data_IF_002405286503
#
_entry.id   IF_002405286503
#
_cell.length_a   1.000
_cell.length_b   1.000
_cell.length_c   1.000
_cell.angle_alpha   90.00
_cell.angle_beta   90.00
_cell.angle_gamma   90.00
#
_symmetry.space_group_name_H-M   'P 1'
#
loop_
_entity.id
_entity.type
_entity.pdbx_description
1 polymer ?
#
# COMPACT_ATOMS: atom_id res chain seq x y z
N UNK A 1 21.65 -5.28 -19.27
CA UNK A 1 20.90 -6.64 -18.85
C UNK A 1 21.49 -6.72 -16.96
N UNK A 2 20.73 -6.60 -16.15
CA UNK A 2 21.15 -6.82 -14.66
C UNK A 2 20.55 -8.25 -14.72
N UNK A 3 21.71 -8.89 -13.71
CA UNK A 3 21.05 -10.42 -13.27
C UNK A 3 20.37 -10.46 -12.24
N UNK A 4 19.13 -11.35 -12.24
CA UNK A 4 17.32 -10.71 -11.31
C UNK A 4 18.39 -12.47 -10.96
N UNK A 5 19.00 -12.28 -9.53
CA UNK A 5 19.58 -13.28 -9.13
C UNK A 5 18.51 -13.90 -8.19
N UNK A 6 17.74 -14.91 -7.99
CA UNK A 6 16.95 -15.79 -7.62
C UNK A 6 17.02 -15.85 -6.29
N UNK A 7 16.34 -14.95 -5.45
CA UNK A 7 15.92 -15.02 -3.94
C UNK A 7 15.13 -15.58 -3.03
N UNK A 8 15.33 -16.98 -2.55
CA UNK A 8 14.72 -17.45 -2.21
C UNK A 8 13.48 -18.06 -2.34
N UNK A 9 13.63 -19.31 -2.81
CA UNK A 9 12.03 -20.12 -2.22
C UNK A 9 11.75 -20.32 -0.63
N UNK A 10 10.30 -19.97 -0.57
CA UNK A 10 10.16 -20.89 0.74
C UNK A 10 9.57 -19.96 1.57
N UNK A 11 9.73 -18.82 1.74
CA UNK A 11 9.68 -17.85 2.29
C UNK A 11 8.29 -16.28 2.06
N UNK A 12 7.16 -16.15 2.41
CA UNK A 12 6.65 -15.20 1.62
C UNK A 12 7.10 -13.62 2.19
N UNK A 13 6.75 -12.25 1.27
CA UNK A 13 7.18 -11.12 1.05
C UNK A 13 6.06 -10.34 1.52
N UNK A 14 5.86 -9.56 2.21
CA UNK A 14 5.44 -8.41 2.29
C UNK A 14 5.68 -7.57 1.59
N UNK A 15 4.95 -6.66 1.07
CA UNK A 15 4.77 -5.41 0.46
C UNK A 15 3.96 -4.26 0.72
N UNK A 16 4.33 -3.22 1.22
CA UNK A 16 3.56 -1.92 1.73
C UNK A 16 3.43 -0.86 0.69
N UNK A 17 2.33 -0.56 0.34
CA UNK A 17 2.33 0.70 -0.76
C UNK A 17 1.23 2.01 0.58
N UNK A 18 1.81 3.03 0.75
CA UNK A 18 1.39 4.16 0.98
C UNK A 18 0.31 4.88 0.24
N UNK A 19 -1.01 5.82 0.67
CA UNK A 19 -1.65 6.27 -0.75
C UNK A 19 -2.14 7.42 0.19
N UNK A 20 -1.94 8.79 -0.70
CA UNK A 20 -2.06 9.50 -0.19
C UNK A 20 -3.21 10.00 -1.57
N UNK A 21 -4.50 10.64 -0.87
CA UNK A 21 -6.01 11.35 -1.17
C UNK A 21 -5.38 12.42 -2.13
N UNK A 22 -6.33 12.64 -3.17
CA UNK A 22 -6.08 13.52 -4.11
C UNK A 22 -6.66 14.77 -3.61
N UNK A 23 -5.90 16.08 -3.91
CA UNK A 23 -6.02 17.31 -3.71
C UNK A 23 -7.54 17.67 -3.78
N UNK A 24 -8.71 18.00 -2.66
CA UNK A 24 -9.86 18.61 -2.99
C UNK A 24 -10.90 17.31 -2.91
N UNK A 25 -10.35 15.84 -2.53
CA UNK A 25 -11.25 14.62 -1.94
C UNK A 25 -11.11 14.88 -0.32
N UNK A 26 -12.22 14.53 0.22
CA UNK A 26 -12.34 14.11 1.57
C UNK A 26 -11.69 12.67 2.23
N UNK A 27 -11.28 12.83 3.32
CA UNK A 27 -10.61 11.78 3.81
C UNK A 27 -11.70 10.53 3.91
N UNK A 28 -13.21 10.48 4.32
CA UNK A 28 -14.36 9.67 4.22
C UNK A 28 -14.29 9.30 2.97
N UNK A 29 -14.76 10.29 2.15
CA UNK A 29 -15.06 9.89 0.71
C UNK A 29 -13.90 8.93 -0.10
N UNK A 30 -12.91 8.84 0.10
CA UNK A 30 -11.60 8.63 -0.19
C UNK A 30 -11.42 6.65 0.52
N UNK A 31 -11.74 7.10 1.48
CA UNK A 31 -11.70 5.92 2.30
C UNK A 31 -13.12 4.58 1.86
N UNK A 32 -14.03 5.40 1.55
CA UNK A 32 -15.44 4.90 1.23
C UNK A 32 -14.73 4.41 -0.55
N UNK A 33 -14.29 4.64 -1.57
CA UNK A 33 -13.83 4.57 -2.31
C UNK A 33 -13.19 3.38 -2.56
N UNK A 34 -12.11 3.75 -1.21
CA UNK A 34 -11.07 2.34 -1.16
C UNK A 34 -11.44 0.88 -0.84
N UNK A 35 -12.75 0.65 0.16
CA UNK A 35 -13.15 -0.24 0.71
C UNK A 35 -14.36 -0.61 -0.32
N UNK A 36 -15.24 0.29 -1.31
CA UNK A 36 -16.38 -0.59 -1.55
C UNK A 36 -16.16 -0.33 -3.31
N UNK A 37 -15.26 0.05 -3.78
CA UNK A 37 -14.62 0.42 -4.87
C UNK A 37 -13.15 -0.43 -5.54
N UNK A 38 -12.55 -0.02 -4.74
CA UNK A 38 -11.11 -0.14 -5.40
C UNK A 38 -10.33 -1.41 -4.89
N UNK A 39 -10.58 -1.82 -3.78
CA UNK A 39 -10.40 -3.36 -2.93
C UNK A 39 -11.17 -4.03 -3.82
N UNK A 40 -12.58 -4.45 -3.65
CA UNK A 40 -13.78 -5.13 -4.55
C UNK A 40 -13.11 -5.50 -6.42
N UNK A 41 -12.20 -4.07 -6.86
CA UNK A 41 -12.08 -4.52 -8.00
C UNK A 41 -10.33 -5.39 -7.73
N UNK A 42 -9.86 -4.99 -7.31
CA UNK A 42 -8.51 -5.53 -6.91
C UNK A 42 -8.61 -6.88 -6.46
N UNK A 43 -9.13 -7.16 -5.45
CA UNK A 43 -9.01 -8.86 -4.92
C UNK A 43 -8.72 -9.58 -5.97
N UNK A 44 -9.93 -10.00 -6.66
CA UNK A 44 -9.83 -11.06 -7.50
C UNK A 44 -8.10 -11.17 -8.38
N UNK A 45 -7.98 -10.02 -9.28
CA UNK A 45 -6.54 -10.30 -9.51
C UNK A 45 -5.38 -10.70 -8.69
N UNK A 46 -5.56 -10.24 -7.42
CA UNK A 46 -4.44 -10.41 -6.63
C UNK A 46 -4.56 -11.75 -5.83
N UNK A 47 -5.80 -11.99 -5.80
CA UNK A 47 -6.19 -13.42 -5.77
C UNK A 47 -5.36 -14.64 -6.90
N UNK A 48 -5.54 -14.16 -7.97
CA UNK A 48 -5.19 -14.95 -9.02
C UNK A 48 -3.54 -15.14 -9.47
N UNK A 49 -3.08 -14.25 -8.81
CA UNK A 49 -1.15 -13.79 -8.66
C UNK A 49 -1.14 -14.96 -7.24
N UNK A 50 -1.63 -15.00 -6.18
CA UNK A 50 -1.56 -16.25 -5.48
C UNK A 50 -0.77 -15.10 -4.17
N UNK A 51 -1.66 -14.04 -3.65
CA UNK A 51 -1.76 -13.19 -2.99
C UNK A 51 -2.21 -13.11 -1.76
N UNK A 52 -1.82 -13.99 -0.52
CA UNK A 52 -2.38 -14.65 0.44
C UNK A 52 -3.11 -13.82 1.60
N UNK A 53 -2.49 -12.59 1.66
CA UNK A 53 -2.79 -11.47 3.15
C UNK A 53 -2.82 -10.38 2.55
N UNK A 54 -3.76 -9.46 3.73
CA UNK A 54 -3.96 -8.27 3.13
C UNK A 54 -3.99 -7.27 4.45
N UNK A 55 -3.96 -6.27 4.96
CA UNK A 55 -4.19 -5.31 5.69
C UNK A 55 -4.73 -4.19 5.08
N UNK A 56 -4.82 -3.51 5.48
CA UNK A 56 -5.38 -1.63 5.24
C UNK A 56 -5.38 -1.04 6.45
N UNK A 57 -4.58 -0.22 7.05
CA UNK A 57 -4.39 1.17 7.98
C UNK A 57 -4.94 2.12 7.60
N UNK A 58 -5.37 2.47 8.17
CA UNK A 58 -6.21 3.90 7.99
C UNK A 58 -5.39 4.88 8.79
N UNK A 59 -4.96 6.44 8.80
CA UNK A 59 -4.28 7.23 9.23
C UNK A 59 -5.19 8.55 9.42
N UNK A 60 -6.11 8.58 9.88
CA UNK A 60 -7.16 9.58 10.19
C UNK A 60 -7.05 10.63 11.07
N UNK A 61 -6.93 12.06 10.17
CA UNK A 61 -6.05 13.57 10.74
C UNK A 61 -6.61 14.01 12.42
N UNK A 62 -7.97 13.54 12.64
CA UNK A 62 -8.53 13.32 13.83
C UNK A 62 -7.49 12.53 15.07
N UNK A 63 -6.74 11.35 15.07
CA UNK A 63 -5.78 11.07 15.50
C UNK A 63 -4.59 11.30 15.54
N UNK A 64 -3.78 11.15 14.12
CA UNK A 64 -2.68 11.88 13.18
C UNK A 64 -2.29 13.45 13.92
N UNK A 65 -2.98 14.37 14.08
CA UNK A 65 -2.75 15.23 14.31
C UNK A 65 -2.58 15.63 15.41
N UNK A 66 -3.20 15.28 16.64
CA UNK A 66 -2.68 15.33 18.19
C UNK A 66 -1.93 14.82 18.53
N UNK A 67 -1.36 13.76 17.34
CA UNK A 67 0.02 12.53 17.89
C UNK A 67 0.89 13.61 16.91
N UNK A 68 0.81 14.32 16.21
CA UNK A 68 2.09 15.36 15.42
C UNK A 68 2.55 16.52 16.14
N UNK A 69 1.45 16.95 17.08
CA UNK A 69 1.77 18.16 17.94
C UNK A 69 2.56 17.42 19.24
N UNK A 70 2.09 16.81 19.56
CA UNK A 70 2.55 16.10 20.67
C UNK A 70 4.41 15.53 20.31
N UNK A 71 4.55 14.59 19.17
CA UNK A 71 5.77 14.15 18.69
C UNK A 71 6.71 15.53 18.66
N UNK A 72 5.93 16.75 17.79
CA UNK A 72 6.66 17.89 17.60
C UNK A 72 7.60 18.64 18.74
N UNK A 73 7.01 18.08 20.08
CA UNK A 73 7.18 18.58 21.22
C UNK A 73 8.43 17.77 21.72
N UNK A 74 7.99 16.32 21.54
CA UNK A 74 9.12 14.95 22.59
C UNK A 74 10.51 14.97 21.44
N UNK A 75 10.07 14.51 20.22
CA UNK A 75 11.29 15.05 19.68
C UNK A 75 11.07 15.31 17.87
N UNK A 76 11.40 16.61 18.62
CA UNK A 76 11.43 17.73 16.72
C UNK A 76 11.76 17.68 16.10
N UNK A 77 12.83 16.58 15.17
CA UNK A 77 13.19 16.38 14.42
C UNK A 77 12.90 15.01 13.59
N UNK A 78 11.37 14.39 14.17
CA UNK A 78 10.74 13.27 13.34
C UNK A 78 9.34 13.68 12.84
N UNK A 79 9.33 13.22 11.70
CA UNK A 79 8.15 13.41 11.29
C UNK A 79 6.93 12.21 11.52
N UNK A 80 5.44 12.76 11.94
CA UNK A 80 4.72 11.75 11.66
C UNK A 80 3.91 11.99 10.01
N UNK A 81 3.91 10.54 9.97
CA UNK A 81 3.51 10.57 8.51
C UNK A 81 2.62 11.50 7.82
N UNK A 82 2.04 11.38 6.77
CA UNK A 82 0.67 12.46 6.11
C UNK A 82 -0.15 11.27 4.84
N UNK A 83 0.32 10.58 4.90
CA UNK A 83 -0.67 9.45 4.04
C UNK A 83 -1.88 9.21 4.73
N UNK A 84 -2.74 9.33 3.79
CA UNK A 84 -4.56 9.05 3.87
C UNK A 84 -4.58 7.51 4.35
N UNK A 85 -3.73 6.01 4.03
CA UNK A 85 -3.69 4.84 4.86
C UNK A 85 -2.85 4.32 3.93
N UNK A 86 -2.26 3.30 4.72
CA UNK A 86 -1.16 2.41 3.93
C UNK A 86 -1.78 0.71 4.05
N UNK A 87 -1.60 0.16 2.59
CA UNK A 87 -1.89 -1.30 2.23
C UNK A 87 -0.64 -2.15 2.64
N UNK A 88 -0.52 -3.50 3.36
CA UNK A 88 0.14 -4.57 3.29
C UNK A 88 -0.24 -5.27 2.07
N UNK A 89 0.44 -5.94 1.23
CA UNK A 89 0.02 -7.53 0.99
C UNK A 89 1.11 -8.35 1.23
N UNK A 90 1.10 -10.02 1.24
CA UNK A 90 1.47 -10.64 1.39
C UNK A 90 1.46 -11.83 0.18
N UNK A 91 2.63 -11.61 -0.25
CA UNK A 91 3.16 -11.97 -1.25
C UNK A 91 3.71 -13.11 -1.50
N UNK A 92 3.67 -14.32 -1.96
CA UNK A 92 4.30 -15.37 -2.44
C UNK A 92 6.17 -15.09 -2.37
N UNK A 93 6.45 -14.21 -3.73
CA UNK A 93 7.62 -13.47 -3.86
C UNK A 93 7.58 -12.26 -4.28
N UNK A 94 9.09 -11.55 -4.54
CA UNK A 94 9.01 -10.02 -5.13
C UNK A 94 8.45 -9.85 -6.96
N UNK A 95 8.50 -10.57 -7.50
CA UNK A 95 8.26 -10.88 -8.54
C UNK A 95 6.69 -10.80 -9.28
N UNK A 96 6.00 -11.38 -7.94
CA UNK A 96 4.83 -11.44 -7.68
C UNK A 96 3.68 -9.75 -8.18
N UNK A 97 4.39 -8.86 -7.66
CA UNK A 97 3.78 -7.78 -8.05
C UNK A 97 3.65 -6.89 -9.68
N UNK A 98 5.11 -7.99 -9.92
CA UNK A 98 5.20 -7.23 -11.38
C UNK A 98 4.28 -8.14 -12.32
N UNK A 99 4.04 -9.15 -11.83
CA UNK A 99 2.90 -9.90 -12.82
C UNK A 99 1.57 -9.66 -12.30
N UNK A 100 1.18 -8.99 -11.45
CA UNK A 100 0.27 -7.93 -11.17
C UNK A 100 -0.23 -6.66 -12.07
N UNK A 101 0.97 -5.91 -11.96
CA UNK A 101 1.20 -4.76 -12.33
C UNK A 101 1.38 -4.66 -14.13
N UNK A 102 1.39 -6.09 -14.69
CA UNK A 102 1.29 -6.24 -15.72
C UNK A 102 -0.08 -6.97 -16.66
N UNK A 103 -0.69 -7.35 -15.63
CA UNK A 103 -1.99 -8.10 -15.85
C UNK A 103 -3.13 -7.02 -16.35
N UNK A 104 -3.67 -7.39 -17.53
CA UNK A 104 -5.02 -6.95 -18.41
C UNK A 104 -5.99 -6.31 -17.01
N UNK A 105 -6.40 -7.74 -16.23
CA UNK A 105 -7.59 -7.05 -15.58
C UNK A 105 -7.10 -5.99 -13.41
N UNK A 106 -5.81 -5.98 -13.63
CA UNK A 106 -5.10 -4.98 -12.80
C UNK A 106 -5.27 -4.16 -13.50
N UNK A 107 -4.82 -3.44 -14.82
CA UNK A 107 -5.08 -2.60 -15.40
C UNK A 107 -6.63 -1.85 -15.54
N UNK A 108 -7.58 -2.60 -15.94
CA UNK A 108 -8.79 -1.97 -15.81
C UNK A 108 -9.12 -2.16 -14.22
N UNK A 109 -8.66 -2.88 -13.59
CA UNK A 109 -9.06 -2.50 -11.84
C UNK A 109 -8.70 -1.19 -11.21
N UNK A 110 -7.82 -0.70 -11.69
CA UNK A 110 -6.91 0.47 -11.15
C UNK A 110 -7.55 1.79 -12.23
N UNK A 111 -8.39 1.17 -13.19
CA UNK A 111 -8.00 3.01 -14.28
C UNK A 111 -8.86 4.15 -13.97
N UNK A 112 -9.38 3.88 -12.38
CA UNK A 112 -10.18 5.05 -12.04
C UNK A 112 -8.90 5.81 -10.57
N UNK A 113 -8.09 4.96 -10.32
CA UNK A 113 -6.95 4.93 -9.45
C UNK A 113 -5.98 6.36 -9.13
N UNK A 114 -6.30 7.31 -11.06
CA UNK A 114 -5.73 8.48 -10.75
C UNK A 114 -6.44 9.52 -10.21
N UNK A 115 -7.93 9.29 -10.56
CA UNK A 115 -9.00 10.71 -10.08
C UNK A 115 -8.74 10.65 -8.07
N UNK A 116 -8.45 9.71 -7.65
CA UNK A 116 -9.06 9.61 -6.11
C UNK A 116 -7.18 9.51 -4.95
N UNK A 117 -6.31 9.12 -6.18
CA UNK A 117 -5.32 8.92 -5.49
C UNK A 117 -4.11 9.62 -5.60
N UNK A 118 -3.26 10.74 -5.33
CA UNK A 118 -2.06 11.24 -6.15
C UNK A 118 -0.91 10.05 -6.24
N UNK A 119 -0.80 9.53 -7.54
CA UNK A 119 0.03 8.82 -7.73
C UNK A 119 1.23 8.78 -7.70
N UNK A 120 1.60 10.24 -7.75
CA UNK A 120 3.18 11.03 -7.49
C UNK A 120 3.60 10.84 -6.12
N UNK A 121 2.79 10.45 -5.40
CA UNK A 121 3.26 10.69 -3.79
C UNK A 121 4.02 9.01 -3.32
N UNK A 122 3.23 8.04 -3.92
CA UNK A 122 2.97 6.58 -3.66
C UNK A 122 4.64 6.09 -2.86
N UNK A 123 4.63 6.23 -2.02
CA UNK A 123 5.65 5.05 -1.08
C UNK A 123 5.45 3.54 -1.79
N UNK A 124 6.85 3.07 -1.68
CA UNK A 124 6.58 1.68 -2.01
C UNK A 124 7.68 0.61 -1.31
N UNK A 125 7.16 -0.54 -0.10
CA UNK A 125 8.43 -0.80 0.39
C UNK A 125 8.30 -2.28 0.32
N UNK A 126 9.19 -3.43 0.13
CA UNK A 126 8.69 -4.76 0.54
C UNK A 126 9.94 -5.26 1.66
N UNK A 127 9.08 -6.15 2.56
CA UNK A 127 10.40 -6.44 3.34
C UNK A 127 9.89 -8.39 3.37
N UNK A 128 10.90 -8.89 4.64
CA UNK A 128 10.83 -10.18 5.01
C UNK A 128 11.18 -9.90 6.37
N UNK A 129 9.65 -10.81 6.99
CA UNK A 129 10.36 -11.03 8.81
C UNK A 129 11.84 -11.53 8.81
N UNK A 130 12.50 -11.34 9.89
CA UNK A 130 13.57 -11.67 10.39
C UNK A 130 12.86 -13.04 10.99
N UNK A 131 14.06 -14.17 10.56
CA UNK A 131 13.99 -15.07 11.53
C UNK A 131 14.77 -15.24 12.85
N UNK A 132 13.91 -15.25 13.92
CA UNK A 132 14.29 -15.14 15.25
C UNK A 132 14.55 -16.50 15.64
N UNK A 133 16.08 -16.61 15.73
CA UNK A 133 16.08 -17.77 16.51
C UNK A 133 16.83 -17.66 17.97
#
# INVERSE_FOLDING_TARGET
>A
MAEITQHGEGKPVKFTLTKYRKEGIEHESFMEWIVKVHLPKAFPVLKKHGITGYALFETPATLNDPFRAQMAVIHPTWQVADYDCFIEYTLPDVHTIGNVMTDPEWIEAVADQEDWVDTSRLLLSSQKQPSVN
#
